data_IF_015360699798
#
_entry.id   IF_015360699798
#
_cell.length_a   1.000
_cell.length_b   1.000
_cell.length_c   1.000
_cell.angle_alpha   90.00
_cell.angle_beta   90.00
_cell.angle_gamma   90.00
#
_symmetry.space_group_name_H-M   'P 1'
#
loop_
_entity.id
_entity.type
_entity.pdbx_description
1 polymer ?
#
# COMPACT_ATOMS: atom_id res chain seq x y z
N UNK A 1 4.24 -35.55 7.26
CA UNK A 1 4.34 -33.81 8.02
C UNK A 1 4.82 -34.08 5.45
N UNK A 2 3.87 -32.92 5.18
CA UNK A 2 4.33 -32.66 3.94
C UNK A 2 5.33 -31.38 4.00
N UNK A 3 6.26 -31.58 3.54
CA UNK A 3 7.80 -30.59 3.56
C UNK A 3 7.61 -29.66 2.20
N UNK A 4 7.33 -28.04 2.51
CA UNK A 4 6.87 -28.05 1.35
C UNK A 4 8.08 -27.79 0.26
N UNK A 5 8.16 -27.36 -1.02
CA UNK A 5 9.25 -27.64 -1.86
C UNK A 5 10.12 -26.47 -1.68
N UNK A 6 11.45 -26.43 -2.35
CA UNK A 6 12.25 -24.74 -2.42
C UNK A 6 11.49 -24.01 -2.88
N UNK A 7 9.98 -24.42 -3.72
CA UNK A 7 9.97 -23.34 -5.05
C UNK A 7 8.46 -22.83 -3.98
N UNK A 8 8.29 -23.20 -3.26
CA UNK A 8 6.91 -22.86 -1.98
C UNK A 8 7.63 -22.42 -1.35
N UNK A 9 8.40 -22.81 -0.39
CA UNK A 9 9.11 -21.87 0.44
C UNK A 9 9.71 -20.35 -0.23
N UNK A 10 10.19 -20.25 -1.34
CA UNK A 10 10.22 -19.22 -2.60
C UNK A 10 9.48 -18.12 -2.32
N UNK A 11 8.20 -18.78 -2.35
CA UNK A 11 6.94 -18.21 -3.13
C UNK A 11 6.16 -17.63 -1.35
N UNK A 12 6.31 -18.40 -0.32
CA UNK A 12 6.51 -17.38 0.51
C UNK A 12 7.31 -16.59 1.85
N UNK A 13 8.26 -16.66 0.98
CA UNK A 13 9.23 -15.56 1.29
C UNK A 13 8.81 -13.92 0.37
N UNK A 14 8.67 -14.24 -0.90
CA UNK A 14 8.28 -13.38 -1.76
C UNK A 14 7.21 -12.37 -0.94
N UNK A 15 6.45 -13.75 -1.08
CA UNK A 15 4.81 -12.42 -0.59
C UNK A 15 4.76 -12.05 0.63
N UNK A 16 5.89 -12.50 1.48
CA UNK A 16 6.20 -11.99 2.98
C UNK A 16 6.79 -10.55 2.98
N UNK A 17 8.03 -10.97 2.39
CA UNK A 17 8.61 -9.21 2.07
C UNK A 17 7.64 -8.41 0.85
N UNK A 18 6.78 -8.80 0.28
CA UNK A 18 6.51 -7.42 -0.30
C UNK A 18 5.33 -6.69 0.53
N UNK A 19 4.46 -7.75 1.67
CA UNK A 19 3.41 -7.20 2.71
C UNK A 19 4.22 -6.76 3.53
N UNK A 20 5.78 -6.65 3.82
CA UNK A 20 6.53 -6.36 4.94
C UNK A 20 6.48 -4.83 4.20
N UNK A 21 7.34 -4.63 3.07
CA UNK A 21 7.67 -3.56 2.07
C UNK A 21 6.09 -2.83 2.40
N UNK A 22 5.08 -3.38 1.72
CA UNK A 22 3.85 -2.44 1.84
C UNK A 22 3.89 -1.80 3.37
N UNK A 23 3.42 -2.72 3.98
CA UNK A 23 3.46 -2.07 5.62
C UNK A 23 4.06 -0.97 5.90
N UNK A 24 5.43 -1.58 5.87
CA UNK A 24 6.53 -0.23 6.27
C UNK A 24 6.30 1.14 5.35
N UNK A 25 6.09 1.21 3.97
CA UNK A 25 5.56 2.37 2.94
C UNK A 25 4.57 2.86 3.55
N UNK A 26 3.51 2.50 3.82
CA UNK A 26 2.50 3.34 4.15
C UNK A 26 2.33 3.42 5.75
N UNK A 27 3.28 2.86 6.72
CA UNK A 27 3.66 3.44 8.03
C UNK A 27 4.47 4.93 7.98
N UNK A 28 5.21 4.78 6.70
CA UNK A 28 6.24 6.16 6.61
C UNK A 28 5.30 6.73 6.30
N UNK A 29 4.37 6.63 5.50
CA UNK A 29 3.59 7.88 4.73
C UNK A 29 2.78 8.55 6.12
N UNK A 30 2.01 7.69 6.74
CA UNK A 30 1.75 8.19 8.09
C UNK A 30 2.21 9.11 9.15
N UNK A 31 3.51 8.43 9.15
CA UNK A 31 4.17 9.13 10.07
C UNK A 31 5.32 10.86 9.62
N UNK A 32 5.05 10.39 8.18
CA UNK A 32 5.09 12.12 7.15
C UNK A 32 4.00 12.98 7.31
N UNK A 33 3.17 12.50 7.35
CA UNK A 33 1.33 13.39 6.91
C UNK A 33 0.52 13.29 7.62
N UNK A 34 0.76 12.62 8.88
CA UNK A 34 -0.64 12.03 9.82
C UNK A 34 -1.35 10.78 9.02
N UNK A 35 -2.35 11.23 10.10
CA UNK A 35 -3.51 9.45 9.84
C UNK A 35 -4.44 10.23 8.60
N UNK A 36 -4.00 9.71 7.66
CA UNK A 36 -4.77 9.87 6.18
C UNK A 36 -5.48 8.83 5.83
N UNK A 37 -6.51 8.80 5.32
CA UNK A 37 -7.35 7.36 4.32
C UNK A 37 -6.58 8.02 3.19
N UNK A 38 -6.22 6.67 2.41
CA UNK A 38 -6.90 5.61 2.83
C UNK A 38 -5.32 4.36 3.57
N UNK A 39 -4.78 5.88 3.99
CA UNK A 39 -2.99 4.63 4.28
C UNK A 39 -3.64 3.84 5.43
N UNK A 40 -4.14 4.61 6.71
CA UNK A 40 -4.23 4.21 8.17
C UNK A 40 -5.06 2.54 7.89
N UNK A 41 -6.16 2.43 7.24
CA UNK A 41 -6.94 1.60 7.01
C UNK A 41 -6.24 0.26 6.40
N UNK A 42 -5.70 0.70 5.20
CA UNK A 42 -4.64 -0.14 4.33
C UNK A 42 -3.42 -0.79 5.00
N UNK A 43 -2.84 0.43 5.95
CA UNK A 43 -1.58 -0.33 6.53
C UNK A 43 -1.87 -1.45 7.94
N UNK A 44 -3.14 -1.17 7.85
CA UNK A 44 -3.78 -2.35 9.26
C UNK A 44 -4.53 -3.68 8.61
N UNK A 45 -4.61 -3.61 6.93
CA UNK A 45 -4.94 -4.94 6.17
C UNK A 45 -3.68 -5.36 5.87
N UNK A 46 -2.85 -4.59 5.70
CA UNK A 46 -0.94 -4.97 5.51
C UNK A 46 -0.68 -6.15 6.65
N UNK A 47 -1.00 -5.36 8.06
CA UNK A 47 -0.51 -5.87 9.34
C UNK A 47 -1.53 -7.79 9.14
N UNK A 48 -2.89 -7.64 9.05
CA UNK A 48 -3.48 -8.94 8.86
C UNK A 48 -3.16 -9.98 7.89
N UNK A 49 -2.90 -9.50 6.64
CA UNK A 49 -1.90 -10.17 5.43
C UNK A 49 -0.40 -10.77 5.80
N UNK A 50 0.28 -9.94 6.89
CA UNK A 50 1.37 -10.61 7.41
C UNK A 50 1.13 -11.72 8.10
N UNK A 51 0.18 -11.55 8.93
CA UNK A 51 -0.50 -12.41 10.02
C UNK A 51 -0.87 -13.85 9.42
N UNK A 52 -1.54 -13.60 8.26
CA UNK A 52 -1.85 -14.52 7.19
C UNK A 52 -0.78 -15.63 6.94
N UNK A 53 -0.03 -15.34 6.00
CA UNK A 53 1.16 -15.54 6.03
C UNK A 53 2.34 -16.57 7.18
N UNK A 54 2.18 -15.22 8.01
CA UNK A 54 3.29 -16.02 9.20
C UNK A 54 2.27 -17.43 9.60
N UNK A 55 1.16 -17.56 9.90
CA UNK A 55 0.46 -18.50 10.10
C UNK A 55 0.52 -19.65 8.89
N UNK A 56 0.72 -19.68 7.91
CA UNK A 56 1.48 -20.68 6.67
C UNK A 56 2.77 -21.05 6.91
N UNK A 57 3.75 -19.86 7.98
CA UNK A 57 5.27 -20.18 7.87
C UNK A 57 5.37 -21.18 8.99
N UNK A 58 3.76 -20.89 10.13
CA UNK A 58 4.25 -21.74 11.55
C UNK A 58 3.43 -23.23 11.12
N UNK A 59 2.46 -23.02 10.22
CA UNK A 59 1.60 -24.50 9.91
C UNK A 59 2.80 -25.45 8.94
N UNK A 60 3.95 -24.76 8.28
CA UNK A 60 4.74 -26.11 7.51
C UNK A 60 6.09 -25.27 8.17
N UNK A 61 6.29 -25.00 9.81
CA UNK A 61 7.36 -25.33 10.67
C UNK A 61 8.73 -24.52 9.91
N UNK A 62 8.33 -23.89 9.53
CA UNK A 62 9.54 -22.48 8.36
C UNK A 62 9.36 -21.37 9.77
N UNK A 63 10.84 -21.19 9.94
CA UNK A 63 10.82 -20.08 10.19
C UNK A 63 11.02 -18.48 9.41
N UNK A 64 10.35 -17.74 9.71
CA UNK A 64 9.83 -16.46 9.18
C UNK A 64 11.14 -15.15 9.27
N UNK A 65 11.42 -14.39 8.44
CA UNK A 65 12.37 -13.53 8.16
C UNK A 65 11.30 -12.44 8.92
N UNK A 66 12.60 -11.43 10.02
CA UNK A 66 11.93 -10.14 10.45
C UNK A 66 11.60 -9.57 9.34
N UNK A 67 10.38 -8.17 9.63
CA UNK A 67 10.38 -7.39 8.67
C UNK A 67 11.56 -6.10 9.19
N UNK A 68 12.61 -6.02 7.56
CA UNK A 68 13.81 -5.39 8.04
C UNK A 68 13.49 -3.92 6.90
N UNK A 69 11.82 -3.48 6.69
CA UNK A 69 12.11 -2.16 5.63
C UNK A 69 11.34 -1.13 6.26
N UNK A 70 11.62 -0.90 8.06
CA UNK A 70 10.88 0.29 8.57
C UNK A 70 12.04 1.06 9.01
N UNK A 71 11.85 2.21 8.26
CA UNK A 71 13.18 3.28 7.86
C UNK A 71 14.09 3.13 6.59
N UNK A 72 13.98 2.52 6.33
CA UNK A 72 14.28 1.88 4.39
C UNK A 72 13.29 2.09 3.18
N UNK A 73 12.53 2.36 3.64
CA UNK A 73 11.29 2.47 2.27
C UNK A 73 11.59 4.15 2.14
N UNK A 74 11.19 4.28 0.74
CA UNK A 74 11.08 5.33 0.01
C UNK A 74 9.81 6.33 0.93
N UNK A 75 10.47 7.70 0.96
CA UNK A 75 9.62 8.56 1.42
C UNK A 75 8.91 9.21 0.19
N UNK A 76 7.86 10.43 0.13
CA UNK A 76 7.24 10.66 -0.79
C UNK A 76 6.90 12.26 -0.31
N UNK A 77 7.60 13.48 -1.70
CA UNK A 77 7.11 14.54 -1.39
C UNK A 77 5.96 15.39 -1.10
N UNK A 78 4.66 14.55 -1.39
CA UNK A 78 3.46 14.80 -1.18
C UNK A 78 2.74 13.81 -1.12
N UNK A 79 1.28 13.82 -0.10
CA UNK A 79 0.50 13.50 -0.27
C UNK A 79 -0.11 12.64 -2.03
N UNK A 80 0.17 13.32 -3.04
CA UNK A 80 -0.71 12.76 -4.47
C UNK A 80 0.56 12.17 -4.80
N UNK A 81 1.49 12.54 -4.49
CA UNK A 81 2.90 11.11 -4.80
C UNK A 81 2.89 10.10 -4.23
N UNK A 82 2.26 9.83 -3.05
CA UNK A 82 2.36 8.64 -1.60
C UNK A 82 0.84 7.91 -2.24
N UNK A 83 0.12 8.65 -2.84
CA UNK A 83 -1.43 8.36 -3.39
C UNK A 83 -1.29 7.35 -4.79
N UNK A 84 -0.52 8.17 -5.75
CA UNK A 84 0.29 7.77 -6.70
C UNK A 84 0.58 6.37 -6.65
N UNK A 85 1.93 6.36 -6.28
CA UNK A 85 2.94 4.98 -5.70
C UNK A 85 2.33 4.10 -5.03
N UNK A 86 1.39 4.54 -4.33
CA UNK A 86 -0.21 3.54 -3.90
C UNK A 86 -0.47 2.36 -4.86
N UNK A 87 -1.00 3.17 -5.54
CA UNK A 87 -1.61 2.64 -6.88
C UNK A 87 -0.76 1.93 -8.08
N UNK A 88 1.00 2.36 -7.91
CA UNK A 88 1.53 1.97 -8.54
C UNK A 88 1.81 -0.11 -7.59
N UNK A 89 2.17 0.70 -6.61
CA UNK A 89 1.98 -0.42 -5.65
C UNK A 89 1.20 -1.41 -5.73
N UNK A 90 -0.24 -1.31 -5.56
CA UNK A 90 -1.29 -2.40 -5.53
C UNK A 90 -1.49 -3.29 -7.17
N UNK A 91 -0.92 -2.53 -8.01
CA UNK A 91 -0.99 -3.24 -9.90
C UNK A 91 0.23 -3.75 -9.89
N UNK A 92 1.31 -3.97 -9.54
CA UNK A 92 2.46 -4.57 -9.49
C UNK A 92 2.17 -5.35 -8.07
N UNK A 93 1.23 -5.48 -7.15
CA UNK A 93 1.03 -6.73 -6.07
C UNK A 93 0.13 -7.58 -6.22
N UNK A 94 -0.93 -7.15 -7.44
CA UNK A 94 -1.97 -7.85 -8.43
C UNK A 94 -1.09 -8.77 -9.07
N UNK A 95 0.12 -7.97 -9.71
CA UNK A 95 0.85 -8.99 -11.16
C UNK A 95 1.51 -10.62 -9.88
N UNK A 96 2.45 -9.76 -8.75
CA UNK A 96 3.08 -10.84 -8.36
C UNK A 96 2.17 -11.77 -7.61
N UNK A 97 1.09 -11.57 -7.09
CA UNK A 97 0.11 -12.64 -6.35
C UNK A 97 -0.54 -13.57 -7.68
N UNK A 98 -0.68 -13.14 -9.04
CA UNK A 98 -0.34 -13.95 -10.11
C UNK A 98 0.03 -14.96 -10.63
N UNK A 99 1.52 -14.45 -10.26
CA UNK A 99 2.60 -14.92 -10.66
C UNK A 99 3.05 -16.49 -9.98
N UNK A 100 2.87 -16.09 -8.72
CA UNK A 100 2.85 -16.69 -7.28
C UNK A 100 2.15 -17.98 -7.46
N UNK A 101 0.78 -17.61 -7.53
CA UNK A 101 -0.46 -18.46 -7.67
C UNK A 101 0.17 -19.28 -8.63
N UNK A 102 0.64 -19.19 -10.07
CA UNK A 102 1.06 -20.13 -11.16
C UNK A 102 2.54 -21.30 -10.68
N UNK A 103 2.65 -20.67 -9.54
CA UNK A 103 4.11 -21.67 -9.08
C UNK A 103 3.72 -22.55 -8.22
N UNK A 104 2.54 -21.95 -7.27
CA UNK A 104 2.18 -22.92 -5.95
C UNK A 104 1.26 -24.08 -6.09
N UNK A 105 1.78 -25.02 -5.60
CA UNK A 105 1.38 -26.22 -5.67
C UNK A 105 0.11 -26.81 -4.08
N UNK A 106 0.21 -26.23 -3.04
CA UNK A 106 0.01 -26.07 -2.34
C UNK A 106 -1.55 -25.53 -1.60
N UNK A 107 -2.81 -26.17 -1.58
CA UNK A 107 -3.71 -25.39 -1.70
C UNK A 107 -3.94 -24.66 -0.34
N UNK A 108 -3.50 -24.56 0.60
CA UNK A 108 -3.28 -23.67 1.99
C UNK A 108 -2.61 -22.50 1.59
N UNK A 109 -1.85 -22.28 0.72
CA UNK A 109 -0.97 -21.20 0.30
C UNK A 109 -1.28 -20.52 -1.03
N UNK A 110 -2.32 -21.75 -1.56
CA UNK A 110 -3.40 -20.72 -3.03
C UNK A 110 -4.25 -20.00 -2.27
N UNK A 111 -4.91 -20.30 -1.81
CA UNK A 111 -6.15 -20.11 -0.56
C UNK A 111 -6.16 -18.31 0.23
N UNK A 112 -4.34 -18.59 0.87
CA UNK A 112 -4.43 -17.06 1.17
C UNK A 112 -3.62 -16.11 0.08
N UNK A 113 -3.07 -16.30 -0.91
CA UNK A 113 -2.63 -15.63 -1.83
C UNK A 113 -3.70 -15.00 -2.44
N UNK A 114 -4.58 -16.05 -2.76
CA UNK A 114 -5.98 -15.53 -3.57
C UNK A 114 -6.71 -14.41 -2.59
N UNK A 115 -6.67 -14.49 -1.55
CA UNK A 115 -7.53 -13.35 -0.47
C UNK A 115 -6.58 -12.27 -0.31
N UNK A 116 -5.27 -12.33 -0.66
CA UNK A 116 -4.21 -11.06 -0.21
C UNK A 116 -4.52 -10.82 -1.81
N UNK A 117 -4.72 -11.17 -3.06
CA UNK A 117 -4.74 -10.38 -4.26
C UNK A 117 -5.70 -9.81 -4.13
N UNK A 118 -7.18 -10.55 -4.02
CA UNK A 118 -8.20 -9.95 -4.16
C UNK A 118 -8.56 -8.65 -3.07
N UNK A 119 -7.92 -8.93 -2.02
CA UNK A 119 -7.57 -7.26 -1.19
C UNK A 119 -7.25 -6.38 -1.53
N UNK A 120 -6.07 -6.74 -2.80
CA UNK A 120 -5.18 -5.45 -3.35
C UNK A 120 -6.11 -5.32 -4.25
N UNK A 121 -6.53 -5.82 -5.30
CA UNK A 121 -7.50 -5.90 -6.43
C UNK A 121 -8.51 -4.96 -6.00
N UNK A 122 -9.50 -5.37 -5.44
CA UNK A 122 -11.10 -4.81 -5.01
C UNK A 122 -11.23 -4.09 -4.13
N UNK A 123 -10.32 -3.46 -3.27
CA UNK A 123 -10.05 -2.76 -1.65
C UNK A 123 -9.14 -1.87 -2.02
N UNK A 124 -7.74 -2.32 -1.92
CA UNK A 124 -7.19 -1.28 -1.70
C UNK A 124 -6.40 -0.54 -3.24
N UNK A 125 -6.26 -0.87 -3.98
CA UNK A 125 -6.22 0.29 -5.72
C UNK A 125 -7.48 0.82 -5.60
N UNK A 126 -8.58 0.48 -5.85
CA UNK A 126 -9.65 1.56 -5.84
C UNK A 126 -9.54 2.37 -4.93
N UNK A 127 -9.05 1.98 -3.23
CA UNK A 127 -8.95 3.25 -2.27
C UNK A 127 -7.39 4.16 -2.62
N UNK A 128 -7.04 3.83 -2.99
CA UNK A 128 -5.64 4.68 -3.89
C UNK A 128 -6.22 5.38 -4.69
N UNK A 129 -6.88 4.58 -5.91
CA UNK A 129 -7.61 5.76 -6.98
C UNK A 129 -8.36 6.97 -6.41
N UNK A 130 -8.89 6.77 -5.24
CA UNK A 130 -9.62 7.52 -4.77
C UNK A 130 -8.93 8.57 -3.75
N UNK A 131 -8.02 8.41 -3.09
CA UNK A 131 -6.76 9.58 -3.39
C UNK A 131 -6.16 9.89 -4.16
N UNK A 132 -5.63 9.71 -5.09
CA UNK A 132 -4.84 10.06 -6.18
C UNK A 132 -5.94 11.31 -6.62
N UNK A 133 -7.71 11.32 -6.70
CA UNK A 133 -8.70 12.01 -7.34
C UNK A 133 -8.65 12.79 -6.23
N UNK A 134 -9.32 13.11 -5.05
CA UNK A 134 -8.71 13.95 -3.42
C UNK A 134 -7.81 14.91 -3.48
N UNK A 135 -6.81 14.01 -4.01
CA UNK A 135 -5.66 15.16 -3.46
C UNK A 135 -5.57 15.91 -5.01
N UNK A 136 -5.44 15.56 -6.46
CA UNK A 136 -5.94 16.33 -7.40
C UNK A 136 -7.23 17.80 -7.87
N UNK A 137 -8.34 17.32 -7.08
CA UNK A 137 -9.50 18.09 -6.82
C UNK A 137 -8.71 19.21 -6.12
N UNK A 138 -8.59 18.77 -4.34
CA UNK A 138 -8.05 19.59 -3.78
C UNK A 138 -7.09 20.80 -3.79
N UNK A 139 -6.30 20.60 -4.89
CA UNK A 139 -4.97 21.34 -5.36
C UNK A 139 -5.62 22.21 -6.33
N UNK A 140 -6.90 22.21 -7.13
CA UNK A 140 -7.44 22.55 -7.78
C UNK A 140 -8.14 23.89 -7.04
N UNK A 141 -8.55 23.23 -5.89
CA UNK A 141 -9.34 24.22 -4.85
C UNK A 141 -8.43 25.52 -4.54
N UNK A 142 -7.75 25.03 -4.33
CA UNK A 142 -6.27 25.86 -3.81
C UNK A 142 -6.01 27.14 -4.33
N UNK A 143 -5.83 26.51 -5.68
CA UNK A 143 -5.14 27.21 -6.78
C UNK A 143 -6.01 28.94 -7.33
N UNK A 144 -7.70 28.96 -7.06
CA UNK A 144 -8.93 29.28 -7.44
C UNK A 144 -9.30 30.42 -6.58
N UNK A 145 -8.47 30.39 -5.09
CA UNK A 145 -8.37 31.35 -4.15
C UNK A 145 -7.36 32.63 -3.91
N UNK A 146 -6.60 32.39 -4.75
CA UNK A 146 -5.72 33.29 -4.82
C UNK A 146 -5.62 34.51 -5.79
N UNK A 147 -6.79 34.38 -6.66
CA UNK A 147 -7.14 35.20 -7.69
C UNK A 147 -8.06 36.40 -7.57
N UNK A 148 -8.10 37.15 -6.18
CA UNK A 148 -9.47 37.69 -6.41
C UNK A 148 -9.25 39.30 -4.53
N UNK A 149 -8.13 39.64 -4.68
CA UNK A 149 -7.99 40.97 -4.36
C UNK A 149 -7.71 42.29 -4.74
N UNK A 150 -7.62 42.52 -5.21
CA UNK A 150 -7.22 43.85 -6.06
C UNK A 150 -8.03 44.77 -5.83
N UNK A 151 -7.95 45.46 -4.09
CA UNK A 151 -8.83 46.67 -4.02
C UNK A 151 -8.12 48.21 -4.32
N UNK A 152 -8.63 48.40 -5.46
CA UNK A 152 -8.19 49.78 -5.62
C UNK A 152 -8.78 50.69 -4.84
N UNK A 153 -7.80 51.49 -4.40
CA UNK A 153 -8.04 52.59 -3.18
C UNK A 153 -8.24 54.05 -4.65
N UNK A 154 -9.56 54.08 -4.22
CA UNK A 154 -9.71 55.64 -5.04
C UNK A 154 -10.12 56.79 -3.92
N UNK A 155 -8.85 57.22 -4.10
CA UNK A 155 -8.83 59.05 -3.55
C UNK A 155 -10.13 59.71 -4.06
N UNK A 156 -10.53 60.34 -3.21
CA UNK A 156 -11.63 61.34 -3.06
C UNK A 156 -11.22 62.44 -2.14
N UNK A 157 -10.57 63.40 -3.15
CA UNK A 157 -10.50 64.89 -2.19
C UNK A 157 -11.49 65.71 -1.90
N UNK A 158 -11.89 66.40 -0.79
CA UNK A 158 -12.24 67.89 -0.03
C UNK A 158 -12.56 67.48 0.93
#
# INVERSE_FOLDING_TARGET
MNQLSERERAVLLEALDDEYHAWATYDQVITDFGDVAPFTNIREAEARHIEALLSLFHLFSLQAPHNSWPGRVERYPSLLAACEAGVSAEVANAGLYDRLLATTESPEIAVVLRRLRDASQQRHLPAFRRCVERQRDGGVAQQGCNEGSGRRWRGGRL
#
